data_IF_908423318278
#
_entry.id   IF_908423318278
#
_cell.length_a   1.000
_cell.length_b   1.000
_cell.length_c   1.000
_cell.angle_alpha   90.00
_cell.angle_beta   90.00
_cell.angle_gamma   90.00
#
_symmetry.space_group_name_H-M   'P 1'
#
loop_
_entity.id
_entity.type
_entity.pdbx_description
1 polymer ?
#
# COMPACT_ATOMS: atom_id res chain seq x y z
N UNK A 1 26.03 -13.71 -0.77
CA UNK A 1 24.52 -13.55 -1.05
C UNK A 1 24.97 -11.44 -1.48
N UNK A 2 25.16 -11.31 -0.44
CA UNK A 2 24.98 -9.65 -0.07
C UNK A 2 25.99 -8.89 -0.53
N UNK A 3 26.60 -9.64 -2.13
CA UNK A 3 27.10 -9.24 -3.48
C UNK A 3 25.74 -9.16 -4.43
N UNK A 4 25.29 -9.73 -4.30
CA UNK A 4 23.95 -9.37 -4.99
C UNK A 4 22.92 -8.08 -4.96
N UNK A 5 23.53 -7.69 -3.64
CA UNK A 5 22.23 -6.90 -2.74
C UNK A 5 23.19 -5.53 -2.95
N UNK A 6 24.14 -5.65 -3.22
CA UNK A 6 24.99 -4.43 -3.11
C UNK A 6 24.78 -4.01 -4.88
N UNK A 7 24.89 -4.69 -5.55
CA UNK A 7 24.52 -4.96 -7.03
C UNK A 7 22.78 -4.99 -7.63
N UNK A 8 21.94 -4.32 -6.99
CA UNK A 8 20.94 -3.90 -6.75
C UNK A 8 19.52 -4.88 -6.82
N UNK A 9 20.17 -6.40 -6.58
CA UNK A 9 18.95 -7.11 -6.34
C UNK A 9 17.99 -6.34 -4.60
N UNK A 10 17.02 -6.92 -5.05
CA UNK A 10 15.91 -6.44 -4.25
C UNK A 10 15.61 -7.24 -2.64
N UNK A 11 16.55 -8.82 -2.88
CA UNK A 11 16.25 -9.39 -1.42
C UNK A 11 16.92 -11.16 -2.00
N UNK A 12 17.26 -11.66 -1.09
CA UNK A 12 17.81 -13.23 -1.18
C UNK A 12 17.71 -13.63 0.15
N UNK A 13 17.60 -15.09 0.25
CA UNK A 13 17.57 -15.86 1.28
C UNK A 13 18.75 -16.58 1.06
N UNK A 14 19.08 -17.17 2.82
CA UNK A 14 20.23 -18.58 3.00
C UNK A 14 20.13 -19.03 4.32
N UNK A 15 20.60 -20.09 4.94
CA UNK A 15 20.30 -20.35 6.03
C UNK A 15 21.28 -20.01 6.90
N UNK A 16 21.05 -20.21 8.43
CA UNK A 16 22.13 -19.08 9.00
C UNK A 16 23.49 -20.93 9.47
N UNK A 17 22.72 -22.53 9.69
CA UNK A 17 23.71 -22.92 9.77
C UNK A 17 22.86 -24.40 9.23
N UNK A 18 23.55 -24.82 8.42
CA UNK A 18 22.61 -26.42 7.61
C UNK A 18 23.45 -27.41 7.50
N UNK A 19 22.87 -28.47 8.62
CA UNK A 19 22.81 -29.76 8.36
C UNK A 19 22.49 -30.46 7.80
N UNK A 20 21.15 -30.02 7.14
CA UNK A 20 20.24 -30.69 6.31
C UNK A 20 19.47 -30.25 5.24
N UNK A 21 19.41 -30.65 4.04
CA UNK A 21 18.94 -29.93 2.94
C UNK A 21 16.93 -29.88 2.93
N UNK A 22 16.34 -29.79 3.75
CA UNK A 22 15.01 -30.02 4.14
C UNK A 22 14.26 -29.12 3.31
N UNK A 23 13.50 -29.24 1.86
CA UNK A 23 12.84 -28.65 0.70
C UNK A 23 11.70 -27.37 1.58
N UNK A 24 11.14 -27.54 3.08
CA UNK A 24 10.13 -27.18 3.30
C UNK A 24 10.33 -25.79 3.99
N UNK A 25 12.09 -25.46 4.48
CA UNK A 25 12.66 -24.23 5.17
C UNK A 25 13.14 -23.10 3.72
N UNK A 26 12.98 -23.72 2.87
CA UNK A 26 13.60 -23.10 1.36
C UNK A 26 12.43 -22.33 0.60
N UNK A 27 12.57 -21.47 0.30
CA UNK A 27 11.37 -20.82 -1.08
C UNK A 27 11.40 -22.06 -2.24
N UNK A 28 10.16 -22.13 -2.27
CA UNK A 28 9.63 -22.74 -3.26
C UNK A 28 10.22 -22.16 -4.84
N UNK A 29 9.96 -22.25 -5.81
CA UNK A 29 10.57 -21.59 -7.08
C UNK A 29 9.53 -21.12 -7.81
N UNK A 30 8.18 -21.46 -6.99
CA UNK A 30 7.06 -20.66 -7.44
C UNK A 30 6.65 -19.28 -6.48
N UNK A 31 8.41 -18.51 -5.68
CA UNK A 31 7.97 -17.20 -5.66
C UNK A 31 8.10 -16.18 -6.34
N UNK A 32 8.62 -16.56 -7.62
CA UNK A 32 8.58 -15.38 -9.09
C UNK A 32 6.81 -15.51 -9.26
N UNK A 33 6.08 -16.63 -9.33
CA UNK A 33 4.60 -16.02 -9.20
C UNK A 33 4.04 -15.21 -8.22
N UNK A 34 4.58 -15.14 -7.18
CA UNK A 34 3.89 -14.20 -6.05
C UNK A 34 4.75 -13.33 -6.01
N UNK A 35 5.17 -12.78 -6.59
CA UNK A 35 6.45 -11.33 -6.57
C UNK A 35 5.71 -10.80 -7.64
N UNK A 36 5.40 -11.58 -9.17
CA UNK A 36 4.89 -11.45 -10.73
C UNK A 36 3.47 -10.89 -10.55
N UNK A 37 2.87 -11.20 -9.40
CA UNK A 37 1.16 -10.98 -9.18
C UNK A 37 1.46 -9.98 -8.48
N UNK A 38 2.10 -8.99 -8.18
CA UNK A 38 2.11 -7.53 -7.39
C UNK A 38 2.07 -7.37 -6.08
N UNK A 39 2.43 -8.94 -5.43
CA UNK A 39 2.96 -8.86 -4.05
C UNK A 39 4.26 -8.09 -3.47
N UNK A 40 4.50 -7.79 -2.25
CA UNK A 40 5.87 -7.24 -2.23
C UNK A 40 6.59 -8.33 -2.03
N UNK A 41 8.18 -8.08 -1.80
CA UNK A 41 9.63 -9.37 -1.56
C UNK A 41 8.92 -9.89 -0.29
N UNK A 42 8.63 -9.46 0.62
CA UNK A 42 8.35 -10.52 1.79
C UNK A 42 6.94 -11.00 2.02
N UNK A 43 5.57 -10.71 1.10
CA UNK A 43 4.66 -11.95 0.88
C UNK A 43 5.11 -12.61 -0.07
N UNK A 44 5.66 -12.33 -1.17
CA UNK A 44 6.41 -13.27 -1.87
C UNK A 44 7.30 -14.72 -0.98
N UNK A 45 8.02 -14.36 -0.30
CA UNK A 45 8.58 -14.78 0.85
C UNK A 45 8.12 -15.64 1.58
N UNK A 46 7.17 -15.18 2.10
CA UNK A 46 5.88 -15.91 3.11
C UNK A 46 5.41 -16.75 2.42
N UNK A 47 4.62 -16.43 1.51
CA UNK A 47 4.20 -17.23 0.56
C UNK A 47 4.64 -18.49 0.22
N UNK A 48 6.11 -18.46 -0.40
CA UNK A 48 6.84 -19.62 -1.01
C UNK A 48 7.50 -20.10 0.11
N UNK A 49 7.34 -20.25 1.68
CA UNK A 49 8.40 -20.85 2.35
C UNK A 49 7.36 -21.86 3.96
N UNK A 50 7.34 -22.84 3.66
CA UNK A 50 6.39 -23.65 4.27
C UNK A 50 6.50 -24.07 5.86
N UNK A 51 7.81 -23.46 6.13
CA UNK A 51 9.19 -24.00 7.05
C UNK A 51 9.56 -22.78 7.78
N UNK A 52 9.88 -21.78 7.92
CA UNK A 52 10.65 -20.89 8.26
C UNK A 52 11.91 -20.58 8.98
N UNK A 53 11.81 -21.99 9.37
CA UNK A 53 13.18 -21.83 10.45
C UNK A 53 14.47 -22.23 9.83
N UNK A 54 15.28 -21.27 10.37
CA UNK A 54 16.93 -21.39 10.24
C UNK A 54 17.03 -20.71 8.49
N UNK A 55 15.97 -20.13 8.35
CA UNK A 55 16.56 -19.14 7.34
C UNK A 55 16.01 -17.80 7.17
N UNK A 56 17.48 -16.92 6.69
CA UNK A 56 17.41 -15.86 6.79
C UNK A 56 17.06 -15.08 5.37
N UNK A 57 16.00 -13.91 5.73
CA UNK A 57 15.81 -13.67 4.56
C UNK A 57 16.13 -11.75 4.73
N UNK A 58 17.13 -11.24 3.28
CA UNK A 58 17.78 -10.01 3.71
C UNK A 58 17.25 -9.00 2.48
N UNK A 59 16.92 -7.99 2.58
CA UNK A 59 16.74 -7.34 1.50
C UNK A 59 15.59 -6.29 1.70
N UNK A 60 14.87 -5.37 1.00
CA UNK A 60 13.43 -4.78 0.88
C UNK A 60 12.34 -4.88 0.98
N UNK A 61 11.88 -5.73 2.29
CA UNK A 61 10.34 -6.12 2.32
C UNK A 61 9.63 -5.11 1.40
N UNK A 62 9.26 -3.87 1.26
CA UNK A 62 8.41 -3.51 1.13
C UNK A 62 8.75 -3.41 -0.77
N UNK A 63 9.72 -3.88 -1.17
CA UNK A 63 9.61 -3.82 -2.72
C UNK A 63 8.32 -4.72 -3.59
N UNK A 64 8.27 -4.32 -4.11
CA UNK A 64 6.89 -4.67 -5.47
C UNK A 64 6.60 -4.17 -7.07
N UNK A 65 7.70 -4.56 -7.51
CA UNK A 65 7.93 -4.04 -8.56
C UNK A 65 7.09 -4.29 -9.78
N UNK A 66 5.91 -5.39 -9.67
CA UNK A 66 4.90 -5.90 -10.04
C UNK A 66 3.60 -5.08 -9.63
N UNK A 67 3.68 -4.59 -8.53
CA UNK A 67 2.57 -4.29 -8.29
C UNK A 67 1.54 -3.38 -9.49
N UNK A 68 0.43 -3.39 -9.65
CA UNK A 68 -0.31 -3.16 -10.12
C UNK A 68 -1.18 -2.33 -9.29
N UNK A 69 -0.48 -0.38 -9.57
CA UNK A 69 -1.14 0.48 -8.32
C UNK A 69 -2.61 1.35 -8.93
N UNK A 70 -3.79 1.18 -8.80
CA UNK A 70 -4.80 1.75 -9.05
C UNK A 70 -4.40 3.04 -9.64
N UNK A 71 -5.05 3.65 -10.47
CA UNK A 71 -4.78 5.21 -11.07
C UNK A 71 -6.23 5.69 -9.84
N UNK A 72 -5.86 6.92 -9.20
CA UNK A 72 -6.95 7.88 -8.50
C UNK A 72 -6.94 9.12 -8.44
N UNK A 73 -7.97 9.52 -9.00
CA UNK A 73 -8.22 11.07 -9.24
C UNK A 73 -9.43 11.74 -7.75
N UNK A 74 -9.36 12.74 -7.35
CA UNK A 74 -10.40 13.05 -6.22
C UNK A 74 -10.70 14.58 -6.73
N UNK A 75 -12.09 14.53 -6.62
CA UNK A 75 -12.68 15.76 -6.88
C UNK A 75 -13.84 16.60 -5.26
N UNK A 76 -13.63 17.68 -5.51
CA UNK A 76 -14.06 18.74 -4.57
C UNK A 76 -12.85 19.04 -3.44
N UNK A 77 -11.52 18.28 -3.56
CA UNK A 77 -10.96 19.09 -3.11
C UNK A 77 -9.65 19.22 -3.70
N UNK A 78 -8.74 20.52 -3.90
CA UNK A 78 -7.59 20.90 -4.53
C UNK A 78 -6.24 21.05 -3.50
N UNK A 79 -5.22 20.92 -3.86
CA UNK A 79 -3.93 21.16 -2.86
C UNK A 79 -3.74 22.87 -2.82
N UNK A 80 -4.11 22.90 -1.40
CA UNK A 80 -3.90 24.33 -0.54
C UNK A 80 -5.03 25.28 -0.68
N UNK A 81 -6.03 24.50 -1.20
CA UNK A 81 -7.58 25.28 -0.79
C UNK A 81 -8.00 25.31 1.08
N UNK A 82 -8.54 26.49 0.47
CA UNK A 82 -9.16 27.06 1.97
C UNK A 82 -10.70 26.75 2.03
N UNK A 83 -10.76 25.91 3.29
CA UNK A 83 -12.41 25.09 3.70
C UNK A 83 -12.82 25.29 4.58
N UNK A 84 -14.26 25.15 4.78
CA UNK A 84 -15.06 25.55 5.94
C UNK A 84 -16.19 24.81 5.87
N UNK A 85 -16.54 24.81 7.06
CA UNK A 85 -18.08 23.48 7.02
C UNK A 85 -17.73 22.35 6.76
N UNK A 86 -18.38 22.01 5.40
CA UNK A 86 -19.00 20.73 5.06
C UNK A 86 -18.45 20.80 3.44
N UNK A 87 -17.37 19.81 3.34
CA UNK A 87 -16.96 19.84 1.35
C UNK A 87 -17.13 18.27 1.18
N UNK A 88 -17.64 18.09 0.11
CA UNK A 88 -18.40 16.73 -0.46
C UNK A 88 -16.82 16.24 -1.13
N UNK A 89 -16.05 15.11 -1.12
CA UNK A 89 -15.28 14.60 -1.69
C UNK A 89 -15.61 13.29 -2.47
N UNK A 90 -14.96 13.49 -3.80
CA UNK A 90 -15.55 12.39 -4.43
C UNK A 90 -13.98 12.08 -5.42
N UNK A 91 -13.79 10.51 -4.49
CA UNK A 91 -12.83 9.79 -5.42
C UNK A 91 -13.18 9.17 -6.68
N UNK A 92 -12.73 9.02 -7.85
CA UNK A 92 -12.89 8.17 -8.71
C UNK A 92 -11.22 7.55 -9.27
N UNK A 93 -11.51 5.93 -9.86
CA UNK A 93 -10.32 5.21 -10.27
C UNK A 93 -10.81 5.10 -11.83
N UNK A 94 -10.00 4.77 -12.43
CA UNK A 94 -10.01 4.03 -13.89
C UNK A 94 -9.90 2.33 -14.04
N UNK A 95 -9.30 2.10 -12.82
CA UNK A 95 -9.07 0.80 -12.21
C UNK A 95 -10.35 0.18 -11.79
N UNK A 96 -9.52 -1.23 -11.33
CA UNK A 96 -10.60 -2.09 -10.42
C UNK A 96 -10.74 -1.75 -8.98
N UNK A 97 -11.19 -1.40 -8.32
CA UNK A 97 -11.05 -0.55 -7.18
C UNK A 97 -12.11 -1.14 -5.88
N UNK A 98 -12.08 -2.03 -5.42
CA UNK A 98 -13.00 -2.74 -3.69
C UNK A 98 -13.56 -1.16 -3.33
N UNK A 99 -12.67 -0.63 -2.33
CA UNK A 99 -13.01 0.91 -1.44
C UNK A 99 -11.89 1.65 -1.89
N UNK A 100 -12.57 3.07 -1.45
CA UNK A 100 -11.75 4.08 -1.06
C UNK A 100 -11.60 4.12 0.26
N UNK A 101 -10.95 4.65 1.35
CA UNK A 101 -10.46 4.63 2.16
C UNK A 101 -10.22 6.32 2.58
N UNK A 102 -10.63 7.47 3.44
CA UNK A 102 -10.40 8.75 3.42
C UNK A 102 -9.80 8.86 5.12
N UNK A 103 -8.87 9.57 5.09
CA UNK A 103 -7.76 9.70 6.37
C UNK A 103 -7.51 11.41 6.36
N UNK A 104 -7.97 12.00 7.92
CA UNK A 104 -7.39 12.96 8.06
C UNK A 104 -6.20 13.31 9.00
N UNK A 105 -5.46 13.51 8.27
CA UNK A 105 -4.11 13.59 8.98
C UNK A 105 -3.30 12.40 9.98
N UNK A 106 -3.55 11.35 9.33
CA UNK A 106 -3.30 9.85 9.21
C UNK A 106 -4.29 8.74 10.12
N UNK A 107 -5.44 9.78 10.61
CA UNK A 107 -6.25 8.89 10.92
C UNK A 107 -7.64 8.11 9.85
N UNK A 108 -7.98 7.05 9.87
CA UNK A 108 -8.76 6.89 9.27
C UNK A 108 -10.10 7.36 9.67
N UNK A 109 -10.92 7.99 8.79
CA UNK A 109 -12.18 8.49 9.02
C UNK A 109 -13.57 7.68 8.43
N UNK A 110 -13.56 7.43 7.08
CA UNK A 110 -14.47 6.95 6.69
C UNK A 110 -13.81 5.83 5.24
N UNK A 111 -15.05 5.09 4.97
CA UNK A 111 -14.48 4.41 3.31
C UNK A 111 -15.81 4.25 2.61
N UNK A 112 -15.38 3.98 1.47
CA UNK A 112 -16.36 4.30 0.26
C UNK A 112 -16.27 3.02 -0.34
N UNK A 113 -17.80 3.20 -1.40
CA UNK A 113 -17.70 1.92 -2.60
C UNK A 113 -17.07 3.13 -3.74
N UNK A 114 -16.78 2.40 -4.93
CA UNK A 114 -16.97 3.37 -5.92
C UNK A 114 -18.29 3.92 -6.74
N UNK A 115 -18.07 4.82 -7.13
CA UNK A 115 -19.09 5.89 -6.92
C UNK A 115 -20.03 6.53 -5.96
N UNK A 116 -19.84 6.33 -4.66
CA UNK A 116 -20.39 7.14 -3.66
C UNK A 116 -19.10 8.70 -3.26
N UNK A 117 -19.76 9.60 -2.62
CA UNK A 117 -18.79 10.13 -2.05
C UNK A 117 -19.11 10.12 -0.61
N UNK A 118 -17.87 11.18 0.12
CA UNK A 118 -18.03 11.48 1.56
C UNK A 118 -17.94 12.77 1.51
N UNK A 119 -18.27 13.02 2.56
CA UNK A 119 -18.61 14.32 3.40
C UNK A 119 -17.42 14.58 4.56
N UNK A 120 -16.67 16.11 4.25
CA UNK A 120 -15.08 16.35 5.50
C UNK A 120 -16.43 17.34 5.80
N UNK A 121 -16.38 17.20 7.04
CA UNK A 121 -17.05 17.76 8.31
C UNK A 121 -15.88 18.69 8.79
N UNK A 122 -15.50 19.67 8.29
CA UNK A 122 -14.71 20.49 9.10
C UNK A 122 -14.45 21.06 9.64
N UNK A 123 -15.31 21.29 10.53
CA UNK A 123 -16.00 21.91 11.70
C UNK A 123 -15.39 21.20 12.97
N UNK A 124 -14.97 19.76 12.80
CA UNK A 124 -14.87 18.89 13.33
C UNK A 124 -12.89 19.19 14.11
N UNK A 125 -12.10 19.84 12.68
CA UNK A 125 -10.87 20.01 12.80
C UNK A 125 -10.73 21.45 13.36
N UNK A 126 -9.31 21.63 13.51
CA UNK A 126 -9.10 23.01 14.07
C UNK A 126 -8.32 24.03 12.79
N UNK A 127 -8.57 24.94 12.96
CA UNK A 127 -8.36 26.18 12.17
C UNK A 127 -6.63 25.68 11.94
N UNK A 128 -6.13 25.58 10.55
CA UNK A 128 -4.64 25.63 10.23
C UNK A 128 -4.51 24.46 9.18
N UNK A 129 -3.43 24.14 8.92
CA UNK A 129 -2.98 23.24 7.71
C UNK A 129 -3.63 21.39 8.09
N UNK A 130 -4.26 20.91 7.05
CA UNK A 130 -4.51 19.67 7.23
C UNK A 130 -4.67 18.92 6.29
N UNK A 131 -4.20 17.78 6.24
CA UNK A 131 -3.79 16.43 5.35
C UNK A 131 -4.66 15.67 5.15
N UNK A 132 -5.48 15.70 4.20
CA UNK A 132 -6.58 15.16 3.76
C UNK A 132 -5.95 13.81 2.52
N UNK A 133 -6.08 12.73 2.81
CA UNK A 133 -5.60 11.37 2.14
C UNK A 133 -6.86 10.86 1.57
N UNK A 134 -7.02 10.48 0.46
CA UNK A 134 -7.55 9.26 -0.06
C UNK A 134 -7.03 8.16 -0.52
N UNK A 135 -7.31 6.76 -0.20
CA UNK A 135 -6.67 5.52 -0.53
C UNK A 135 -7.37 4.54 -1.44
N UNK A 136 -7.03 4.11 -2.70
CA UNK A 136 -7.69 3.23 -3.59
C UNK A 136 -6.91 2.06 -3.14
N UNK A 137 -8.21 0.69 -3.33
CA UNK A 137 -7.62 -0.40 -2.54
C UNK A 137 -8.10 -1.28 -3.87
N UNK A 138 -7.19 -1.93 -4.94
CA UNK A 138 -7.68 -3.17 -5.68
C UNK A 138 -8.72 -3.91 -5.40
N UNK A 139 -9.45 -4.32 -6.44
CA UNK A 139 -9.98 -5.52 -5.89
C UNK A 139 -10.03 -6.69 -6.59
N UNK A 140 -8.21 -6.76 -5.93
CA UNK A 140 -7.57 -8.48 -6.33
C UNK A 140 -7.26 -9.01 -4.98
N UNK A 141 -6.74 -9.70 -4.75
CA UNK A 141 -5.95 -10.76 -3.83
C UNK A 141 -5.06 -10.08 -3.13
N UNK A 142 -4.29 -9.09 -3.64
CA UNK A 142 -3.02 -8.89 -3.02
C UNK A 142 -3.45 -7.16 -2.12
N UNK A 143 -4.76 -6.63 -2.87
CA UNK A 143 -5.19 -5.68 -1.84
C UNK A 143 -4.52 -4.34 -2.55
N UNK A 144 -3.80 -4.36 -3.46
CA UNK A 144 -2.60 -3.04 -4.12
C UNK A 144 -3.20 -1.74 -3.88
N UNK A 145 -2.37 -0.82 -3.07
CA UNK A 145 -3.17 0.57 -2.96
C UNK A 145 -2.48 1.66 -3.70
N UNK A 146 -3.03 1.98 -3.78
CA UNK A 146 -2.22 3.86 -4.23
C UNK A 146 -3.23 5.18 -3.28
N UNK A 147 -2.71 6.18 -3.55
CA UNK A 147 -3.28 6.99 -2.59
C UNK A 147 -3.08 8.55 -3.44
N UNK A 148 -3.76 9.28 -3.21
CA UNK A 148 -3.81 11.01 -3.70
C UNK A 148 -3.75 11.42 -2.05
N UNK A 149 -2.52 12.11 -1.56
CA UNK A 149 -2.69 13.33 -0.71
C UNK A 149 -3.10 14.87 -1.35
N UNK A 150 -3.69 15.62 -0.39
CA UNK A 150 -3.88 16.66 -1.20
C UNK A 150 -4.07 17.34 0.78
N UNK A 151 -2.95 18.55 0.65
CA UNK A 151 -2.75 19.58 1.64
C UNK A 151 -4.22 20.21 1.89
N UNK A 152 -4.80 20.84 2.86
CA UNK A 152 -6.06 22.03 2.49
C UNK A 152 -5.41 22.78 3.81
N UNK A 153 -6.35 23.89 3.71
CA UNK A 153 -6.19 24.82 4.77
C UNK A 153 -8.03 25.17 5.38
N UNK A 154 -7.76 24.91 6.87
CA UNK A 154 -9.19 24.92 7.84
C UNK A 154 -9.20 26.53 7.81
N UNK A 155 -10.08 26.88 7.72
CA UNK A 155 -10.84 27.90 8.00
C UNK A 155 -12.41 28.78 8.71
N UNK A 156 -12.72 27.17 9.49
CA UNK A 156 -14.25 27.78 10.04
C UNK A 156 -14.28 29.05 10.83
#
# INVERSE_FOLDING_TARGET
>A
MSEFLKFGAAGSSGTVTEPYAISAKFPSPFIHVHYSAGGCLAEAFYQSVSGPYQLLIVGDPLCQPWAAQPQIAVQGLKADQQVSGVVVVTPTSTDDVSRFEFFVDGRLREACRPGESRKLDTTTLKNGEHEVRVVAVSNDRIETRSRAVIPVKVTN
#
